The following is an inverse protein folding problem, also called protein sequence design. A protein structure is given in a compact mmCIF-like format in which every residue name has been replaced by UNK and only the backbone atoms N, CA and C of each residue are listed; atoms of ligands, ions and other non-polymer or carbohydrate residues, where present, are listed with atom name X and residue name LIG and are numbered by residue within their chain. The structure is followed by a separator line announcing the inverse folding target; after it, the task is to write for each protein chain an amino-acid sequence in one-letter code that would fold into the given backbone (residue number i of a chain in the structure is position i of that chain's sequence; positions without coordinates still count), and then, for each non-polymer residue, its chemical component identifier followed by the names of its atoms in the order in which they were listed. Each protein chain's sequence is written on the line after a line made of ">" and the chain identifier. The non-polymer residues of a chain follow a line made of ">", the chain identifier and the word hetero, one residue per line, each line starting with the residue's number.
data_IF_106794100547
#
_entry.id   IF_106794100547
#
_cell.length_a   1.000
_cell.length_b   1.000
_cell.length_c   1.000
_cell.angle_alpha   90.00
_cell.angle_beta   90.00
_cell.angle_gamma   90.00
#
_symmetry.space_group_name_H-M   'P 1'
#
loop_
_entity.id
_entity.type
_entity.pdbx_description
1 polymer ?
#
# COMPACT_ATOMS: atom_id res chain seq x y z
N UNK A 1 3.42 4.57 -5.21
CA UNK A 1 3.92 3.85 -3.89
C UNK A 1 5.11 3.05 -4.32
N UNK A 2 5.39 1.84 -4.61
CA UNK A 2 7.07 1.22 -5.10
C UNK A 2 8.16 2.27 -5.01
N UNK A 3 8.07 3.50 -5.85
CA UNK A 3 8.89 4.58 -6.21
C UNK A 3 9.03 5.22 -4.87
N UNK A 4 8.37 5.50 -4.23
CA UNK A 4 8.68 6.19 -2.85
C UNK A 4 9.36 5.24 -1.54
N UNK A 5 9.06 4.11 -1.45
CA UNK A 5 9.09 2.87 -0.88
C UNK A 5 10.67 2.54 -0.80
N UNK A 6 11.05 2.53 -2.60
CA UNK A 6 12.64 2.54 -2.47
C UNK A 6 13.29 3.54 -2.26
N UNK A 7 12.81 4.66 -1.92
CA UNK A 7 13.75 5.99 -1.39
C UNK A 7 13.78 5.96 0.30
N UNK A 8 13.25 5.08 1.33
CA UNK A 8 13.67 4.49 2.24
C UNK A 8 14.47 4.07 2.42
N UNK A 9 15.91 4.29 3.30
CA UNK A 9 16.71 3.10 3.66
C UNK A 9 17.28 3.79 5.15
N UNK A 10 16.66 4.50 5.61
CA UNK A 10 16.78 5.00 7.39
C UNK A 10 15.25 5.50 7.22
N UNK A 11 14.97 5.73 9.01
CA UNK A 11 14.17 6.25 9.57
C UNK A 11 13.88 7.35 9.40
N UNK A 12 14.72 8.41 9.05
CA UNK A 12 14.59 10.00 8.95
C UNK A 12 14.04 9.79 7.43
N UNK A 13 14.19 9.22 6.56
CA UNK A 13 13.73 8.80 4.73
C UNK A 13 12.24 8.48 4.77
N UNK A 14 11.71 7.68 6.22
CA UNK A 14 10.27 7.39 6.31
C UNK A 14 9.67 8.57 6.95
N UNK A 15 10.38 9.18 8.00
CA UNK A 15 9.22 10.23 8.32
C UNK A 15 9.26 11.41 7.37
N UNK A 16 10.23 11.80 6.59
CA UNK A 16 10.05 12.44 5.32
C UNK A 16 9.35 11.95 4.55
N UNK A 17 9.40 11.02 4.20
CA UNK A 17 8.25 10.05 3.14
C UNK A 17 6.65 9.97 3.37
N UNK A 18 6.15 9.94 5.02
CA UNK A 18 5.17 9.86 5.45
C UNK A 18 3.75 10.46 5.11
N UNK A 19 3.86 12.07 4.61
CA UNK A 19 3.18 12.52 4.43
C UNK A 19 2.67 11.79 3.08
N UNK A 20 3.71 11.49 1.78
CA UNK A 20 3.31 11.15 0.73
C UNK A 20 2.50 9.39 0.75
N UNK A 21 3.24 9.06 1.90
CA UNK A 21 2.47 7.52 1.43
C UNK A 21 1.66 7.73 2.49
N UNK A 22 1.19 8.23 3.42
CA UNK A 22 -0.66 8.15 3.89
C UNK A 22 -1.03 8.01 2.51
N UNK A 23 -1.29 9.76 1.68
CA UNK A 23 -1.75 10.03 0.95
C UNK A 23 -2.39 8.73 -0.23
N UNK A 24 -0.95 7.64 -0.71
CA UNK A 24 -0.89 6.72 -1.43
C UNK A 24 -1.39 5.67 -0.58
N UNK A 25 -1.58 4.83 0.80
CA UNK A 25 -2.23 4.22 1.45
C UNK A 25 -3.78 4.56 1.01
N UNK A 26 -4.00 6.07 1.09
CA UNK A 26 -5.61 6.39 1.32
C UNK A 26 -5.96 5.88 -0.09
N UNK A 27 -5.16 6.06 -1.64
CA UNK A 27 -6.07 6.27 -2.81
C UNK A 27 -5.64 4.32 -2.87
N UNK A 28 -5.19 3.57 -2.03
CA UNK A 28 -5.01 2.15 -2.05
C UNK A 28 -6.59 2.17 -1.30
N UNK A 29 -6.62 2.50 -0.25
CA UNK A 29 -8.31 1.96 -0.04
C UNK A 29 -9.16 2.34 0.04
N UNK A 30 -9.29 3.45 -1.31
CA UNK A 30 -10.71 3.49 -2.00
C UNK A 30 -10.32 2.76 -3.33
N UNK A 31 -9.40 2.47 -3.85
CA UNK A 31 -9.45 1.06 -5.01
C UNK A 31 -9.98 -0.06 -4.35
N UNK A 32 -9.63 -0.12 -3.00
CA UNK A 32 -10.37 -1.30 -2.26
C UNK A 32 -11.87 -1.41 -1.88
N UNK A 33 -12.14 -0.12 -1.67
CA UNK A 33 -13.21 0.11 -1.21
C UNK A 33 -14.52 0.07 -2.48
N UNK A 34 -14.19 0.46 -3.80
CA UNK A 34 -14.62 0.50 -5.35
C UNK A 34 -14.44 -0.99 -5.83
N UNK A 35 -13.31 -2.06 -5.52
CA UNK A 35 -13.29 -3.05 -5.60
C UNK A 35 -14.71 -3.74 -5.12
N UNK A 36 -14.43 -3.92 -3.77
CA UNK A 36 -15.82 -4.04 -2.89
C UNK A 36 -17.22 -4.20 -3.32
N UNK A 37 -17.45 -2.88 -3.70
CA UNK A 37 -18.79 -2.42 -4.55
C UNK A 37 -18.95 -3.12 -5.60
N UNK A 38 -17.94 -2.82 -6.32
CA UNK A 38 -18.27 -3.92 -8.00
C UNK A 38 -18.35 -5.25 -7.36
N UNK A 39 -17.70 -6.03 -6.50
CA UNK A 39 -17.68 -7.20 -6.39
C UNK A 39 -19.24 -7.67 -5.94
N UNK A 40 -19.60 -6.67 -5.01
CA UNK A 40 -21.28 -6.66 -4.66
C UNK A 40 -21.96 -6.52 -5.52
N UNK A 41 -21.91 -5.70 -6.41
CA UNK A 41 -22.70 -5.89 -7.46
C UNK A 41 -22.79 -6.73 -9.21
N UNK A 42 -21.55 -7.02 -9.14
CA UNK A 42 -21.38 -8.47 -9.65
C UNK A 42 -21.13 -9.48 -9.73
N UNK A 43 -22.78 -10.69 -10.26
CA UNK A 43 -22.77 -11.86 -9.88
C UNK A 43 -21.86 -12.68 -11.21
N UNK A 44 -21.02 -12.74 -11.39
CA UNK A 44 -20.49 -12.81 -13.02
C UNK A 44 -18.34 -12.89 -12.68
N UNK A 45 -17.90 -14.29 -12.34
CA UNK A 45 -16.80 -14.65 -12.81
C UNK A 45 -15.70 -13.90 -13.29
N UNK A 46 -14.68 -14.19 -12.37
CA UNK A 46 -13.53 -13.78 -12.48
C UNK A 46 -12.47 -14.14 -14.06
N UNK A 47 -12.44 -13.46 -14.85
CA UNK A 47 -11.59 -13.61 -15.93
C UNK A 47 -10.88 -12.69 -16.21
N UNK A 48 -10.18 -12.01 -15.42
CA UNK A 48 -9.01 -10.92 -15.11
C UNK A 48 -8.28 -10.51 -14.04
N UNK A 49 -7.22 -11.90 -14.11
CA UNK A 49 -6.40 -11.56 -12.85
C UNK A 49 -4.65 -11.94 -13.03
N UNK A 50 -4.17 -12.31 -14.83
CA UNK A 50 -2.90 -12.49 -15.36
C UNK A 50 -1.36 -11.74 -15.33
N UNK A 51 -2.12 -9.99 -15.13
CA UNK A 51 -1.24 -8.93 -15.89
C UNK A 51 -0.72 -8.26 -14.30
N UNK A 52 -1.22 -8.60 -13.18
CA UNK A 52 -1.56 -7.59 -11.90
C UNK A 52 -0.43 -8.06 -11.03
N UNK A 53 0.27 -9.44 -11.52
CA UNK A 53 1.31 -10.07 -10.47
C UNK A 53 2.06 -9.77 -10.22
N UNK A 54 3.31 -8.82 -11.15
CA UNK A 54 4.41 -8.18 -11.08
C UNK A 54 3.95 -7.10 -10.39
N UNK A 55 3.92 -6.47 -10.19
CA UNK A 55 3.28 -4.97 -9.83
C UNK A 55 2.86 -5.12 -8.36
N UNK A 56 2.11 -5.94 -7.88
CA UNK A 56 1.55 -6.52 -6.82
C UNK A 56 2.85 -6.87 -5.66
N UNK A 57 3.68 -8.18 -6.48
CA UNK A 57 5.29 -8.77 -5.93
C UNK A 57 5.86 -7.67 -6.00
N UNK A 58 6.39 -6.63 -6.50
CA UNK A 58 7.34 -5.62 -6.42
C UNK A 58 6.69 -4.75 -5.00
N UNK A 59 6.00 -4.37 -5.28
CA UNK A 59 5.51 -3.82 -3.93
C UNK A 59 5.28 -4.46 -2.27
N UNK A 60 5.16 -5.85 -2.68
CA UNK A 60 4.99 -6.78 -1.59
C UNK A 60 6.78 -7.03 -1.18
N UNK A 61 7.63 -7.14 -2.10
CA UNK A 61 8.80 -7.08 -1.75
C UNK A 61 9.27 -5.84 -1.00
N UNK A 62 9.04 -4.33 -1.63
CA UNK A 62 10.03 -3.43 -1.11
C UNK A 62 9.15 -3.09 0.35
N UNK A 63 8.07 -3.24 0.18
CA UNK A 63 6.96 -3.50 2.00
C UNK A 63 8.43 -3.84 2.45
N UNK A 64 8.26 -5.62 2.29
CA UNK A 64 8.98 -6.08 3.58
C UNK A 64 10.49 -5.47 3.83
N UNK A 65 11.09 -5.04 2.84
CA UNK A 65 12.60 -4.43 2.68
C UNK A 65 12.54 -3.78 3.64
N UNK A 66 11.16 -2.92 3.80
CA UNK A 66 11.03 -1.14 4.52
C UNK A 66 11.12 -1.71 6.00
N UNK A 67 10.21 -2.77 6.12
CA UNK A 67 9.41 -2.88 7.41
C UNK A 67 10.70 -4.06 8.33
N UNK A 68 11.79 -3.95 7.97
CA UNK A 68 12.83 -4.92 8.13
C UNK A 68 13.94 -3.67 8.75
N UNK A 69 13.87 -2.38 8.32
CA UNK A 69 14.65 -1.48 9.55
C UNK A 69 13.96 -0.75 10.38
N UNK A 70 14.74 -0.67 11.11
CA UNK A 70 14.58 -0.42 12.76
C UNK A 70 14.46 0.98 12.89
N UNK A 71 12.98 1.32 13.26
CA UNK A 71 12.42 2.07 13.39
C UNK A 71 11.36 2.85 12.38
N UNK A 72 11.48 2.12 11.38
CA UNK A 72 10.59 2.57 10.24
C UNK A 72 9.49 2.12 9.82
N UNK A 73 8.99 0.76 10.29
CA UNK A 73 7.80 0.21 10.59
C UNK A 73 7.01 0.89 11.62
N UNK A 74 7.40 1.51 12.76
CA UNK A 74 6.22 2.24 13.57
C UNK A 74 5.86 3.51 12.65
N UNK A 75 6.98 4.23 11.98
CA UNK A 75 6.54 5.09 10.57
C UNK A 75 5.25 4.76 9.79
N UNK A 76 5.84 4.10 9.03
CA UNK A 76 4.58 3.36 7.78
C UNK A 76 3.69 3.19 8.19
N UNK A 77 3.40 2.19 9.62
CA UNK A 77 2.32 1.75 10.35
C UNK A 77 1.28 2.78 11.06
N UNK A 78 1.68 3.97 11.35
CA UNK A 78 1.23 5.30 11.88
C UNK A 78 0.83 5.73 10.62
N UNK A 79 1.29 5.46 9.25
CA UNK A 79 0.68 6.40 8.14
C UNK A 79 0.10 5.27 7.24
N UNK A 80 -0.28 3.89 8.08
CA UNK A 80 -1.42 3.46 7.39
C UNK A 80 -2.89 3.03 8.04
N UNK A 81 -2.34 3.81 9.52
CA UNK A 81 -3.58 3.44 10.77
C UNK A 81 -5.31 4.27 10.17
N UNK A 82 -4.99 5.59 9.55
CA UNK A 82 -5.64 6.16 9.57
C UNK A 82 -6.02 6.25 8.20
N UNK A 83 -5.60 5.37 7.32
CA UNK A 83 -6.19 4.98 5.55
C UNK A 83 -6.96 3.57 6.43
N UNK A 84 -7.04 2.85 7.31
CA UNK A 84 -6.90 1.61 7.35
C UNK A 84 -8.16 2.00 7.92
N UNK A 85 -8.32 2.85 9.01
CA UNK A 85 -9.78 3.43 9.89
C UNK A 85 -10.88 3.52 8.63
N UNK A 86 -10.87 3.42 7.88
CA UNK A 86 -11.77 3.86 6.55
C UNK A 86 -12.76 2.34 6.05
N UNK A 87 -11.34 1.24 6.13
CA UNK A 87 -12.04 -0.08 5.24
C UNK A 87 -12.98 -0.87 6.26
#
# INVERSE_FOLDING_TARGET
>A
MTKELKTIHHREDAVVAAPKLKHLFNDLVDVMLAAREQQKKSNSSDESRKHEFSFSDQLRAEMNRVYAIEGVREVIEKSQEEALHRL
#
